data_IF_186346328119
#
_entry.id   IF_186346328119
#
_cell.length_a   1.000
_cell.length_b   1.000
_cell.length_c   1.000
_cell.angle_alpha   90.00
_cell.angle_beta   90.00
_cell.angle_gamma   90.00
#
_symmetry.space_group_name_H-M   'P 1'
#
loop_
_entity.id
_entity.type
_entity.pdbx_description
1 polymer ?
#
# COMPACT_ATOMS: atom_id res chain seq x y z
N UNK A 1 -4.79 3.77 -27.90
CA UNK A 1 -5.29 5.24 -27.29
C UNK A 1 -4.82 5.33 -26.00
N UNK A 2 -5.26 4.22 -24.96
CA UNK A 2 -4.81 4.17 -23.18
C UNK A 2 -3.42 4.14 -23.03
N UNK A 3 -2.42 2.95 -24.11
CA UNK A 3 -1.77 2.69 -23.61
C UNK A 3 -0.18 3.94 -23.91
N UNK A 4 -0.87 4.30 -25.18
CA UNK A 4 0.28 5.31 -25.78
C UNK A 4 0.55 6.82 -24.64
N UNK A 5 -0.30 7.12 -23.03
CA UNK A 5 -0.34 8.02 -22.49
C UNK A 5 0.41 7.04 -21.42
N UNK A 6 0.55 6.17 -21.07
CA UNK A 6 0.50 5.64 -19.82
C UNK A 6 2.22 5.82 -19.48
N UNK A 7 2.84 5.74 -20.49
CA UNK A 7 4.70 6.37 -20.20
C UNK A 7 5.30 7.51 -20.24
N UNK A 8 4.01 8.19 -20.92
CA UNK A 8 4.53 9.75 -21.06
C UNK A 8 5.32 9.96 -20.13
N UNK A 9 6.41 11.00 -19.89
CA UNK A 9 7.39 11.63 -18.78
C UNK A 9 6.03 12.45 -18.25
N UNK A 10 5.28 13.36 -19.15
CA UNK A 10 4.31 14.26 -19.27
C UNK A 10 3.54 14.40 -17.83
N UNK A 11 3.42 12.60 -18.13
CA UNK A 11 1.71 12.71 -17.22
C UNK A 11 2.59 11.71 -15.75
N UNK A 12 3.52 11.44 -15.93
CA UNK A 12 4.17 10.89 -14.39
C UNK A 12 5.12 12.51 -13.72
N UNK A 13 5.73 12.98 -14.58
CA UNK A 13 6.00 14.24 -13.86
C UNK A 13 4.65 15.14 -13.26
N UNK A 14 3.87 15.34 -14.05
CA UNK A 14 2.85 16.31 -13.62
C UNK A 14 1.66 15.63 -12.70
N UNK A 15 1.30 14.08 -12.35
CA UNK A 15 0.41 13.40 -11.80
C UNK A 15 1.19 12.25 -11.26
N UNK A 16 2.39 11.95 -10.61
CA UNK A 16 3.18 10.85 -9.99
C UNK A 16 2.54 10.04 -9.47
N UNK A 17 1.41 11.31 -8.39
CA UNK A 17 1.06 9.77 -7.08
C UNK A 17 0.01 9.21 -7.95
N UNK A 18 -1.05 9.59 -8.77
CA UNK A 18 -2.71 9.32 -9.01
C UNK A 18 -1.59 8.32 -10.25
N UNK A 19 -0.56 8.41 -11.12
CA UNK A 19 0.24 7.23 -12.08
C UNK A 19 0.61 6.44 -11.57
N UNK A 20 1.07 6.79 -10.39
CA UNK A 20 1.60 5.09 -9.35
C UNK A 20 0.28 4.16 -8.80
N UNK A 21 -0.58 5.26 -8.72
CA UNK A 21 -2.11 4.56 -8.24
C UNK A 21 -2.55 3.31 -9.38
N UNK A 22 -2.23 4.09 -10.61
CA UNK A 22 -2.67 3.65 -12.03
C UNK A 22 -1.67 2.69 -12.17
N UNK A 23 -0.69 2.95 -12.48
CA UNK A 23 0.24 2.15 -11.96
C UNK A 23 0.41 0.85 -11.82
N UNK A 24 -0.07 0.48 -10.36
CA UNK A 24 -1.04 -0.53 -9.53
C UNK A 24 -1.53 -1.54 -10.80
N UNK A 25 -2.77 -1.05 -10.81
CA UNK A 25 -3.84 -1.38 -11.97
C UNK A 25 -3.05 -1.91 -13.36
N UNK A 26 -1.77 -1.53 -13.80
CA UNK A 26 -1.58 -2.27 -14.97
C UNK A 26 -0.57 -3.59 -14.58
N UNK A 27 -0.11 -3.20 -13.51
CA UNK A 27 0.96 -4.20 -12.80
C UNK A 27 -0.16 -5.30 -12.67
N UNK A 28 -1.40 -5.00 -11.88
CA UNK A 28 -2.13 -6.11 -11.47
C UNK A 28 -2.54 -6.90 -12.47
N UNK A 29 -2.91 -6.60 -13.65
CA UNK A 29 -3.12 -7.35 -15.10
C UNK A 29 -1.66 -8.05 -15.78
N UNK A 30 -0.60 -7.32 -15.65
CA UNK A 30 0.31 -7.32 -16.18
C UNK A 30 1.55 -8.44 -15.73
N UNK A 31 1.80 -8.33 -14.69
CA UNK A 31 2.53 -8.96 -13.69
C UNK A 31 2.03 -10.28 -13.45
N UNK A 32 1.33 -10.52 -13.36
CA UNK A 32 0.51 -12.12 -13.60
C UNK A 32 0.66 -12.81 -15.17
N UNK A 33 0.97 -12.11 -15.99
CA UNK A 33 1.61 -13.04 -16.51
C UNK A 33 2.59 -13.40 -17.02
N UNK A 34 4.02 -12.26 -16.80
CA UNK A 34 5.28 -12.91 -16.50
C UNK A 34 5.51 -13.71 -15.45
N UNK A 35 4.58 -13.00 -14.09
CA UNK A 35 5.07 -14.34 -13.62
C UNK A 35 4.61 -15.86 -13.97
N UNK A 36 3.33 -16.34 -13.68
CA UNK A 36 3.03 -17.40 -14.01
C UNK A 36 3.69 -18.07 -15.31
N UNK A 37 4.39 -17.33 -16.19
CA UNK A 37 5.16 -17.64 -17.33
C UNK A 37 6.64 -18.12 -17.18
N UNK A 38 7.31 -17.07 -16.31
CA UNK A 38 8.52 -17.05 -15.76
C UNK A 38 8.73 -18.55 -14.26
N UNK A 39 7.52 -19.35 -13.80
CA UNK A 39 6.99 -19.94 -13.11
C UNK A 39 6.53 -21.16 -13.91
N UNK A 40 6.45 -21.14 -15.12
CA UNK A 40 6.09 -22.32 -16.26
C UNK A 40 4.67 -22.89 -15.54
N UNK A 41 3.90 -21.72 -15.60
CA UNK A 41 2.45 -22.00 -15.06
C UNK A 41 1.67 -21.23 -16.19
N UNK A 42 0.50 -22.04 -16.26
CA UNK A 42 -0.62 -20.84 -17.64
C UNK A 42 -1.13 -19.94 -16.58
N UNK A 43 -1.67 -18.50 -17.28
CA UNK A 43 -1.68 -17.60 -16.68
C UNK A 43 -3.11 -18.05 -16.01
N UNK A 44 -3.84 -18.99 -16.75
CA UNK A 44 -5.47 -19.44 -15.53
C UNK A 44 -4.92 -20.27 -14.46
N UNK A 45 -4.18 -20.63 -14.21
CA UNK A 45 -3.36 -21.66 -13.30
C UNK A 45 -3.99 -21.94 -11.68
N UNK A 46 -4.83 -22.41 -11.37
CA UNK A 46 -6.11 -22.06 -10.21
C UNK A 46 -7.20 -21.50 -10.76
N UNK A 47 -8.06 -21.14 -11.98
CA UNK A 47 -9.16 -20.28 -12.11
C UNK A 47 -10.35 -21.14 -12.25
N UNK A 48 -11.44 -20.77 -11.61
CA UNK A 48 -12.54 -21.77 -12.52
C UNK A 48 -13.10 -21.46 -13.28
N UNK A 49 -13.43 -19.64 -13.64
CA UNK A 49 -13.96 -18.83 -14.21
C UNK A 49 -12.93 -18.03 -14.84
N UNK A 50 -11.84 -18.22 -16.07
CA UNK A 50 -10.73 -17.50 -16.36
C UNK A 50 -11.25 -16.61 -17.56
N UNK A 51 -12.44 -16.77 -17.85
CA UNK A 51 -13.46 -15.94 -19.24
C UNK A 51 -13.66 -14.31 -18.18
N UNK A 52 -14.25 -14.85 -17.47
CA UNK A 52 -15.50 -13.97 -16.79
C UNK A 52 -13.99 -13.08 -15.86
N UNK A 53 -13.50 -13.82 -15.35
CA UNK A 53 -12.18 -12.28 -14.66
C UNK A 53 -11.16 -12.17 -15.38
N UNK A 54 -10.84 -12.43 -16.60
CA UNK A 54 -10.49 -11.33 -18.04
C UNK A 54 -11.23 -10.32 -18.06
N UNK A 55 -12.44 -10.76 -18.87
CA UNK A 55 -13.29 -9.72 -18.88
C UNK A 55 -13.14 -8.78 -18.04
N UNK A 56 -13.50 -8.81 -17.03
CA UNK A 56 -14.02 -8.13 -15.81
C UNK A 56 -13.30 -7.41 -15.77
N UNK A 57 -11.57 -7.84 -15.46
CA UNK A 57 -10.45 -7.41 -14.62
C UNK A 57 -10.44 -5.86 -15.89
N UNK A 58 -10.48 -6.37 -17.58
CA UNK A 58 -10.54 -5.40 -18.83
C UNK A 58 -11.49 -4.50 -18.69
N UNK A 59 -12.59 -4.80 -18.03
CA UNK A 59 -13.81 -3.51 -18.09
C UNK A 59 -13.10 -2.26 -16.98
N UNK A 60 -12.84 -3.24 -15.74
CA UNK A 60 -12.47 -2.01 -15.03
C UNK A 60 -10.96 -1.36 -15.22
N UNK A 61 -10.08 -1.89 -15.76
CA UNK A 61 -9.25 -1.81 -16.38
C UNK A 61 -9.66 -0.34 -17.37
N UNK A 62 -10.45 -0.60 -18.05
CA UNK A 62 -10.65 0.60 -19.24
C UNK A 62 -11.44 1.50 -18.27
N UNK A 63 -12.39 1.54 -17.78
CA UNK A 63 -13.08 2.21 -16.30
C UNK A 63 -12.06 3.57 -15.94
N UNK A 64 -10.87 2.91 -15.30
CA UNK A 64 -10.09 3.15 -14.14
C UNK A 64 -8.99 3.71 -15.51
N UNK A 65 -9.11 3.66 -16.51
CA UNK A 65 -7.88 4.30 -17.80
C UNK A 65 -8.91 5.87 -18.07
N UNK A 66 -10.12 5.86 -18.16
CA UNK A 66 -11.18 6.73 -18.70
C UNK A 66 -11.11 7.52 -17.28
N UNK A 67 -11.38 7.41 -16.15
CA UNK A 67 -11.19 8.17 -15.07
C UNK A 67 -9.72 8.69 -14.99
N UNK A 68 -8.86 8.05 -15.08
CA UNK A 68 -7.39 8.72 -15.24
C UNK A 68 -7.23 9.75 -16.50
N UNK A 69 -7.40 9.21 -17.54
CA UNK A 69 -7.69 10.46 -18.61
C UNK A 69 -8.31 11.84 -18.67
N UNK A 70 -9.86 11.79 -17.64
CA UNK A 70 -10.28 13.15 -17.17
C UNK A 70 -9.86 13.74 -16.24
N UNK A 71 -9.10 13.06 -15.10
CA UNK A 71 -8.93 13.12 -14.24
C UNK A 71 -7.36 14.31 -14.26
N UNK A 72 -6.43 13.22 -15.00
CA UNK A 72 -5.13 14.14 -15.60
C UNK A 72 -4.77 14.33 -16.89
N UNK A 73 -4.98 15.51 -17.36
CA UNK A 73 -5.24 15.78 -18.78
C UNK A 73 -3.65 16.95 -18.60
N UNK A 74 -3.16 16.73 -18.92
CA UNK A 74 -1.82 18.03 -19.47
C UNK A 74 -1.84 18.73 -19.83
N UNK A 75 -2.71 18.88 -21.19
CA UNK A 75 -3.01 19.88 -22.29
C UNK A 75 -4.58 20.64 -21.19
N UNK A 76 -5.05 20.33 -20.45
CA UNK A 76 -5.85 21.11 -19.56
C UNK A 76 -5.47 21.55 -18.03
N UNK A 77 -3.63 21.07 -17.90
CA UNK A 77 -3.41 21.87 -17.33
C UNK A 77 -2.89 23.10 -17.40
N UNK A 78 -4.47 23.82 -16.95
CA UNK A 78 -3.77 25.40 -17.00
C UNK A 78 -2.48 25.19 -15.36
N UNK A 79 -1.63 25.99 -15.34
CA UNK A 79 -0.59 25.95 -14.64
C UNK A 79 -1.51 26.68 -12.90
N UNK A 80 -2.98 26.62 -13.24
CA UNK A 80 -3.53 27.48 -12.36
C UNK A 80 -3.93 26.22 -10.69
N UNK A 81 -3.74 26.24 -9.75
CA UNK A 81 -4.09 25.32 -8.42
C UNK A 81 -5.20 25.86 -8.49
N UNK A 82 -6.29 24.34 -7.92
CA UNK A 82 -7.29 24.79 -7.68
C UNK A 82 -7.64 25.19 -6.10
N UNK A 83 -8.83 25.06 -5.45
CA UNK A 83 -9.04 25.99 -4.03
C UNK A 83 -8.58 24.90 -3.04
N UNK A 84 -8.01 23.66 -3.27
CA UNK A 84 -7.69 23.07 -2.34
C UNK A 84 -6.43 23.09 -2.18
N UNK A 85 -5.66 23.30 -3.57
CA UNK A 85 -4.09 23.41 -3.20
C UNK A 85 -3.52 24.48 -3.15
N UNK A 86 -4.51 25.57 -3.20
CA UNK A 86 -4.19 26.70 -2.82
C UNK A 86 -4.63 27.28 -1.38
N UNK A 87 -5.73 26.34 -0.77
CA UNK A 87 -5.70 26.05 0.66
C UNK A 87 -4.38 25.92 1.31
N UNK A 88 -4.18 24.37 1.09
CA UNK A 88 -2.98 23.76 1.17
C UNK A 88 -1.67 24.71 1.50
N UNK A 89 -1.32 25.39 0.37
CA UNK A 89 -0.19 26.51 0.22
C UNK A 89 -0.23 27.27 1.07
N UNK A 90 -1.33 27.98 1.33
CA UNK A 90 -1.54 28.82 2.60
C UNK A 90 -0.82 28.39 3.95
N UNK A 91 -1.12 27.06 4.28
CA UNK A 91 -0.49 26.48 5.40
C UNK A 91 0.68 25.42 5.34
N UNK A 92 1.16 26.40 4.69
CA UNK A 92 2.70 25.53 4.10
C UNK A 92 2.65 23.89 3.67
N UNK A 93 1.69 23.49 3.60
CA UNK A 93 1.82 21.85 3.08
C UNK A 93 2.60 21.43 2.13
N UNK A 94 2.64 22.08 1.49
CA UNK A 94 4.36 22.00 -0.02
C UNK A 94 5.45 21.71 0.82
N UNK A 95 5.76 22.54 1.78
CA UNK A 95 7.30 23.26 2.35
C UNK A 95 7.84 22.43 3.55
N UNK A 96 8.73 21.87 3.55
CA UNK A 96 9.45 21.07 4.68
C UNK A 96 10.99 21.33 4.77
N UNK A 97 11.34 21.35 5.84
CA UNK A 97 12.81 21.53 5.74
C UNK A 97 13.78 20.29 6.66
N UNK A 98 14.78 20.45 6.18
CA UNK A 98 15.94 19.09 6.93
C UNK A 98 15.61 18.67 8.56
N UNK A 99 15.64 19.69 9.28
CA UNK A 99 15.32 19.06 10.60
C UNK A 99 13.98 18.26 10.72
N UNK A 100 13.31 19.26 10.25
CA UNK A 100 11.50 18.67 10.53
C UNK A 100 11.61 17.29 9.98
N UNK A 101 12.38 16.90 8.64
CA UNK A 101 12.35 15.73 8.50
C UNK A 101 13.17 14.98 9.43
N UNK A 102 13.88 14.87 9.92
CA UNK A 102 14.43 14.09 10.83
C UNK A 102 13.71 14.18 11.67
N UNK A 103 13.43 15.40 12.27
CA UNK A 103 12.50 14.86 13.72
C UNK A 103 10.96 14.12 13.27
N UNK A 104 10.28 14.37 12.26
CA UNK A 104 9.14 13.20 11.79
C UNK A 104 9.68 11.91 12.04
N UNK A 105 11.08 11.50 11.25
CA UNK A 105 12.07 10.17 11.28
C UNK A 105 11.67 9.68 12.52
N UNK A 106 12.67 10.32 13.56
CA UNK A 106 12.68 9.88 14.64
C UNK A 106 11.39 9.70 15.25
N UNK A 107 10.59 10.53 15.51
CA UNK A 107 8.86 10.21 15.99
C UNK A 107 8.29 8.71 15.23
N UNK A 108 8.65 8.63 14.71
CA UNK A 108 7.93 7.63 13.40
C UNK A 108 8.41 6.37 13.64
N UNK A 109 9.68 6.16 13.79
CA UNK A 109 10.73 5.12 14.26
C UNK A 109 10.42 4.23 15.77
N UNK A 110 10.80 5.73 16.94
CA UNK A 110 10.14 5.88 17.91
C UNK A 110 8.70 5.39 18.40
N UNK A 111 7.51 5.51 17.81
CA UNK A 111 5.84 4.81 17.32
C UNK A 111 6.22 3.76 17.32
N UNK A 112 7.33 2.92 16.24
CA UNK A 112 7.30 1.87 15.49
C UNK A 112 7.78 0.96 16.26
N UNK A 113 8.79 1.07 17.32
CA UNK A 113 9.43 0.82 17.96
C UNK A 113 8.45 0.24 19.33
N UNK A 114 7.43 1.02 20.25
CA UNK A 114 6.70 1.18 20.86
C UNK A 114 5.62 0.38 20.38
N UNK A 115 4.92 0.45 19.21
CA UNK A 115 4.00 -0.55 18.75
C UNK A 115 4.68 -2.01 18.54
N UNK A 116 6.24 -2.14 18.59
CA UNK A 116 6.62 -3.45 18.31
C UNK A 116 6.66 -4.06 19.89
N UNK A 117 7.14 -3.25 20.75
CA UNK A 117 7.26 -3.65 22.39
C UNK A 117 5.69 -4.09 23.27
N UNK A 118 5.00 -2.83 22.47
CA UNK A 118 3.18 -2.89 23.56
C UNK A 118 2.35 -3.60 22.97
N UNK A 119 2.61 -4.67 21.69
CA UNK A 119 1.78 -5.85 21.44
C UNK A 119 0.63 -4.98 20.34
N UNK A 120 -0.16 -5.53 20.17
CA UNK A 120 -1.47 -5.16 19.10
C UNK A 120 -2.27 -4.28 19.33
N UNK A 121 -2.76 -3.07 18.93
CA UNK A 121 -3.64 -2.01 19.56
C UNK A 121 -4.93 -2.54 19.81
N UNK A 122 -5.54 -2.73 21.01
CA UNK A 122 -6.75 -3.12 21.01
C UNK A 122 -8.35 -2.61 20.14
N UNK A 123 -9.14 -3.29 19.84
CA UNK A 123 -10.31 -2.97 19.60
C UNK A 123 -11.41 -1.91 20.61
N UNK A 124 -11.08 -1.00 20.45
CA UNK A 124 -11.21 0.29 21.33
C UNK A 124 -9.93 1.51 21.80
N UNK A 125 -9.30 0.91 21.47
CA UNK A 125 -7.90 1.76 21.49
C UNK A 125 -7.71 3.08 20.34
N UNK A 126 -8.20 4.23 20.94
CA UNK A 126 -7.88 5.33 20.11
C UNK A 126 -6.70 5.90 19.82
N UNK A 127 -5.90 6.11 20.75
CA UNK A 127 -4.65 6.24 20.97
C UNK A 127 -3.76 5.68 20.51
N UNK A 128 -3.54 3.99 20.21
CA UNK A 128 -2.87 2.93 19.55
C UNK A 128 -2.60 3.47 18.43
N UNK A 129 -4.45 3.78 17.67
CA UNK A 129 -4.98 3.18 16.27
C UNK A 129 -4.01 4.71 15.50
N UNK A 130 -4.10 5.63 16.48
CA UNK A 130 -3.74 6.90 16.05
C UNK A 130 -1.96 6.95 15.72
N UNK A 131 -1.64 6.08 16.71
CA UNK A 131 0.08 5.99 16.54
C UNK A 131 0.30 5.57 15.35
N UNK A 132 -0.69 4.37 15.50
CA UNK A 132 -0.11 3.10 13.95
C UNK A 132 -0.51 4.31 12.73
N UNK A 133 -1.09 5.00 12.70
CA UNK A 133 -1.47 6.13 11.66
C UNK A 133 -0.14 7.19 11.23
N UNK A 134 0.60 7.04 12.36
CA UNK A 134 1.88 7.85 12.39
C UNK A 134 2.71 7.17 11.79
N UNK A 135 2.97 5.60 12.12
CA UNK A 135 4.49 5.12 11.26
C UNK A 135 4.78 5.65 10.20
N UNK A 136 4.08 5.48 9.09
CA UNK A 136 4.40 6.75 7.68
C UNK A 136 6.06 7.16 7.67
N UNK A 137 5.87 8.61 9.58
CA UNK A 137 6.86 9.40 9.21
C UNK A 137 8.09 8.66 9.39
N UNK A 138 8.20 7.53 9.45
CA UNK A 138 9.73 6.67 9.70
C UNK A 138 10.51 6.77 8.04
N UNK A 139 9.47 7.00 7.08
CA UNK A 139 10.11 6.94 5.53
C UNK A 139 10.88 8.32 5.73
N UNK A 140 10.38 9.49 6.49
CA UNK A 140 10.65 11.42 6.07
C UNK A 140 12.17 10.95 5.94
N UNK A 141 12.83 10.75 6.56
CA UNK A 141 14.16 10.73 6.13
C UNK A 141 15.37 10.32 4.76
N UNK A 142 14.59 9.06 4.62
CA UNK A 142 14.40 8.12 3.81
C UNK A 142 14.56 8.87 1.85
N UNK A 143 13.12 9.73 2.57
CA UNK A 143 13.62 11.11 1.12
C UNK A 143 14.31 11.79 0.99
N UNK A 144 15.56 12.05 1.86
CA UNK A 144 16.83 12.59 1.35
C UNK A 144 17.80 11.78 0.81
N UNK A 145 17.87 10.81 0.52
CA UNK A 145 18.36 10.05 -0.22
C UNK A 145 18.57 10.78 -1.74
N UNK A 146 17.02 11.22 -2.17
CA UNK A 146 16.51 12.18 -3.06
C UNK A 146 16.17 13.41 -3.16
N UNK A 147 16.71 14.27 -2.68
CA UNK A 147 16.55 15.44 -1.90
C UNK A 147 16.13 16.77 -2.78
N UNK A 148 16.03 16.44 -4.23
CA UNK A 148 15.56 17.20 -5.10
C UNK A 148 13.97 17.21 -5.63
N UNK A 149 13.29 16.08 -4.94
CA UNK A 149 12.07 15.26 -5.02
C UNK A 149 11.19 16.35 -4.41
N UNK A 150 11.61 17.04 -3.33
CA UNK A 150 11.37 18.05 -2.45
C UNK A 150 12.15 19.03 -2.05
N UNK A 151 12.70 19.70 -3.58
CA UNK A 151 13.84 20.90 -3.35
C UNK A 151 14.42 21.02 -2.40
N UNK A 152 14.88 20.15 -1.37
CA UNK A 152 15.70 20.34 -0.80
C UNK A 152 17.36 20.02 -1.23
N UNK A 153 18.81 20.63 -0.91
CA UNK A 153 19.92 20.36 -0.83
C UNK A 153 20.57 19.02 0.69
N UNK A 154 20.86 18.36 0.41
CA UNK A 154 21.09 17.74 1.41
C UNK A 154 22.33 16.58 1.01
N UNK A 155 23.31 16.51 1.19
CA UNK A 155 24.82 15.96 1.14
C UNK A 155 25.36 14.38 2.31
N UNK A 156 24.87 14.60 3.29
CA UNK A 156 24.95 13.18 4.14
C UNK A 156 24.38 12.13 3.92
N UNK A 157 24.61 11.79 2.46
CA UNK A 157 23.33 10.15 1.98
C UNK A 157 24.08 9.16 3.17
N UNK A 158 25.26 8.93 3.70
CA UNK A 158 25.65 8.02 3.84
C UNK A 158 24.88 7.81 5.22
N UNK A 159 24.56 9.02 6.23
CA UNK A 159 23.36 8.76 7.52
C UNK A 159 22.11 8.04 7.22
N UNK A 160 21.45 8.71 5.98
CA UNK A 160 20.00 8.44 5.19
C UNK A 160 20.23 6.57 5.36
N UNK A 161 20.99 6.00 4.53
CA UNK A 161 21.55 4.61 4.48
C UNK A 161 21.54 3.95 6.14
N UNK A 162 22.53 4.33 6.57
CA UNK A 162 22.36 3.94 8.10
C UNK A 162 20.82 3.58 8.66
N UNK A 163 20.25 4.88 8.79
CA UNK A 163 18.62 4.86 8.91
C UNK A 163 17.83 4.10 8.23
N UNK A 164 18.12 3.66 6.63
CA UNK A 164 16.87 3.26 6.38
C UNK A 164 17.51 1.51 6.85
N UNK A 165 18.43 1.14 6.62
CA UNK A 165 18.82 -0.12 7.38
C UNK A 165 18.20 -0.39 8.74
N UNK A 166 17.98 0.60 9.73
CA UNK A 166 17.80 0.43 11.09
C UNK A 166 16.18 0.25 10.65
N UNK A 167 15.48 1.42 9.68
CA UNK A 167 13.95 0.79 9.20
C UNK A 167 13.63 -0.54 8.98
N UNK A 168 14.50 -0.93 8.16
CA UNK A 168 14.36 -2.47 7.69
C UNK A 168 14.16 -3.36 8.45
N UNK A 169 15.34 -3.05 9.39
CA UNK A 169 15.55 -3.92 10.77
C UNK A 169 14.19 -4.09 11.09
N UNK A 170 13.80 -3.04 11.97
CA UNK A 170 12.57 -2.65 12.20
C UNK A 170 11.20 -3.24 11.59
N UNK A 171 11.31 -3.17 10.19
CA UNK A 171 9.79 -3.36 9.80
C UNK A 171 9.97 -5.09 9.53
N UNK A 172 11.09 -5.34 9.19
CA UNK A 172 11.45 -7.12 9.82
C UNK A 172 10.88 -7.75 11.11
N UNK A 173 11.34 -6.93 12.23
CA UNK A 173 11.01 -7.49 13.26
C UNK A 173 9.49 -7.36 13.76
N UNK A 174 8.66 -6.75 12.88
CA UNK A 174 7.29 -6.07 12.95
C UNK A 174 6.72 -7.60 12.84
N UNK A 175 7.02 -8.71 11.82
CA UNK A 175 6.94 -10.12 11.27
C UNK A 175 5.59 -9.52 10.07
N UNK A 176 5.51 -8.74 10.00
CA UNK A 176 4.52 -8.59 8.69
C UNK A 176 4.98 -8.35 7.05
N UNK A 177 4.99 -9.50 6.45
CA UNK A 177 5.40 -9.60 5.10
C UNK A 177 5.69 -8.30 4.34
N UNK A 178 3.99 -7.80 4.35
CA UNK A 178 4.17 -6.45 3.31
C UNK A 178 5.29 -5.77 3.94
N UNK A 179 5.18 -5.16 5.01
CA UNK A 179 5.76 -3.81 5.75
C UNK A 179 7.61 -4.32 5.83
N UNK A 180 8.41 -5.39 5.46
CA UNK A 180 9.31 -5.76 4.98
C UNK A 180 9.58 -4.57 3.10
N UNK A 181 8.75 -4.99 2.55
CA UNK A 181 8.83 -3.99 1.14
C UNK A 181 8.65 -3.21 1.26
N UNK A 182 7.67 -2.70 2.03
CA UNK A 182 7.73 -1.02 2.17
C UNK A 182 8.75 -0.16 2.04
N UNK A 183 9.96 -0.08 2.95
CA UNK A 183 11.10 0.89 2.68
C UNK A 183 11.63 0.71 1.38
N UNK A 184 11.66 -0.57 0.75
CA UNK A 184 12.83 -1.16 -0.51
C UNK A 184 11.91 -0.55 -1.37
N UNK A 185 10.62 -0.50 -1.78
CA UNK A 185 9.45 -0.42 -2.60
C UNK A 185 9.54 1.49 -2.49
N UNK A 186 9.68 2.02 -1.62
CA UNK A 186 9.91 3.72 -1.32
C UNK A 186 10.68 3.75 -1.68
N UNK A 187 12.23 3.43 -1.67
CA UNK A 187 13.59 4.08 -1.78
C UNK A 187 13.54 3.47 -3.45
N UNK A 188 13.07 2.90 -4.03
CA UNK A 188 12.70 2.12 -5.55
C UNK A 188 11.69 3.35 -6.28
N UNK A 189 10.64 3.71 -5.62
CA UNK A 189 9.79 4.50 -6.12
C UNK A 189 10.25 5.73 -6.33
N UNK A 190 10.97 6.11 -5.36
CA UNK A 190 11.73 7.17 -5.34
C UNK A 190 13.05 7.59 -6.04
N UNK A 191 14.03 6.53 -6.56
CA UNK A 191 14.60 6.55 -7.44
C UNK A 191 14.08 6.47 -9.05
N UNK A 192 13.18 6.24 -9.12
CA UNK A 192 12.34 6.01 -10.23
C UNK A 192 11.97 7.13 -10.38
N UNK A 193 11.02 7.81 -9.60
CA UNK A 193 10.98 9.40 -9.88
C UNK A 193 11.76 10.44 -9.96
N UNK A 194 13.20 10.20 -9.62
CA UNK A 194 14.28 10.96 -9.71
C UNK A 194 14.81 11.03 -10.99
N UNK A 195 15.15 9.36 -11.37
CA UNK A 195 15.20 9.13 -12.81
C UNK A 195 14.65 9.89 -13.86
N UNK A 196 12.95 10.17 -14.03
CA UNK A 196 12.66 10.67 -14.70
C UNK A 196 12.36 12.15 -14.16
N UNK A 197 12.82 12.54 -13.38
CA UNK A 197 12.32 14.78 -13.13
C UNK A 197 13.85 15.10 -13.68
N UNK A 198 15.13 14.34 -13.47
CA UNK A 198 16.15 15.00 -13.84
C UNK A 198 16.20 14.26 -15.29
N UNK A 199 15.47 13.50 -15.89
CA UNK A 199 16.11 12.91 -17.21
C UNK A 199 17.07 12.09 -17.69
N UNK A 200 17.66 11.56 -16.49
CA UNK A 200 18.73 10.47 -16.38
C UNK A 200 19.04 9.61 -17.18
N UNK A 201 19.79 9.29 -18.27
CA UNK A 201 19.74 7.87 -19.24
C UNK A 201 20.37 7.10 -18.37
N UNK A 202 20.01 5.87 -17.90
CA UNK A 202 20.22 4.79 -16.75
C UNK A 202 21.48 4.22 -17.92
N UNK A 203 21.24 4.21 -19.42
CA UNK A 203 22.24 3.53 -20.25
C UNK A 203 23.75 3.78 -20.28
N UNK A 204 23.56 5.11 -19.24
CA UNK A 204 25.04 6.14 -19.92
C UNK A 204 25.53 5.85 -17.90
N UNK A 205 24.40 5.81 -17.13
CA UNK A 205 24.88 6.21 -16.05
C UNK A 205 25.15 4.42 -15.62
N UNK A 206 24.87 3.18 -15.51
CA UNK A 206 25.43 2.28 -15.40
C UNK A 206 25.71 1.48 -16.74
N UNK A 207 26.66 1.21 -16.63
CA UNK A 207 27.31 -0.43 -17.43
C UNK A 207 26.82 -1.56 -17.43
N UNK A 208 26.56 -2.05 -19.06
CA UNK A 208 25.69 -2.99 -18.97
C UNK A 208 26.25 -4.45 -17.92
N UNK A 209 27.48 -4.83 -17.24
CA UNK A 209 27.81 -5.48 -17.16
C UNK A 209 27.34 -5.34 -14.84
N UNK A 210 27.09 -4.06 -14.90
CA UNK A 210 26.65 -3.37 -13.64
C UNK A 210 25.34 -3.92 -13.24
N UNK A 211 24.54 -3.76 -14.76
CA UNK A 211 22.77 -4.46 -14.92
C UNK A 211 22.82 -5.68 -14.48
N UNK A 212 24.22 -6.72 -14.95
CA UNK A 212 23.71 -8.02 -14.85
C UNK A 212 24.04 -8.35 -13.20
N UNK A 213 25.02 -7.28 -13.07
CA UNK A 213 25.53 -7.85 -11.67
C UNK A 213 24.30 -7.38 -10.67
N UNK A 214 23.60 -5.85 -10.64
CA UNK A 214 22.47 -5.68 -10.13
C UNK A 214 21.22 -6.72 -10.66
N UNK A 215 21.06 -7.55 -11.56
CA UNK A 215 19.93 -8.32 -11.76
C UNK A 215 20.50 -9.82 -11.23
N UNK A 216 21.56 -9.88 -10.75
CA UNK A 216 21.84 -11.35 -10.24
C UNK A 216 21.45 -10.97 -8.52
N UNK A 217 22.15 -9.28 -7.84
CA UNK A 217 21.78 -9.08 -6.61
C UNK A 217 20.33 -9.19 -6.32
N UNK A 218 19.21 -8.62 -7.01
CA UNK A 218 18.06 -8.58 -7.33
C UNK A 218 17.24 -10.40 -7.04
N UNK A 219 18.10 -11.17 -7.62
CA UNK A 219 17.62 -12.53 -7.51
C UNK A 219 18.16 -13.03 -6.24
N UNK A 220 18.97 -12.67 -5.67
CA UNK A 220 19.61 -12.92 -4.31
C UNK A 220 18.73 -12.49 -3.14
N UNK A 221 18.39 -11.54 -3.17
CA UNK A 221 17.51 -10.34 -2.39
C UNK A 221 16.47 -11.34 -2.35
N UNK A 222 16.02 -11.25 -3.44
CA UNK A 222 14.52 -11.77 -3.38
C UNK A 222 14.97 -13.18 -2.73
N UNK A 223 15.35 -14.20 -2.87
CA UNK A 223 15.77 -15.54 -2.23
C UNK A 223 15.49 -15.48 -1.24
N UNK A 224 16.96 -14.35 -0.27
CA UNK A 224 16.75 -14.37 1.12
C UNK A 224 15.48 -14.13 1.71
N UNK A 225 14.93 -12.66 0.87
CA UNK A 225 13.30 -12.39 1.82
C UNK A 225 12.43 -13.24 1.36
N UNK A 226 12.60 -14.27 0.14
CA UNK A 226 11.51 -15.56 0.30
C UNK A 226 11.77 -16.61 1.82
N UNK A 227 13.31 -16.55 1.68
CA UNK A 227 13.41 -17.97 2.98
C UNK A 227 12.80 -16.72 4.36
N UNK A 228 13.55 -15.42 4.02
CA UNK A 228 12.39 -14.62 5.47
C UNK A 228 11.09 -14.64 5.43
N UNK A 229 10.44 -14.57 4.63
CA UNK A 229 8.52 -14.90 4.86
C UNK A 229 8.05 -16.08 5.14
N UNK A 230 9.31 -17.22 4.65
CA UNK A 230 8.89 -18.63 4.90
C UNK A 230 8.82 -18.69 6.19
N UNK A 231 10.00 -18.69 7.16
CA UNK A 231 10.22 -18.62 8.15
C UNK A 231 9.06 -17.57 9.14
N UNK A 232 8.57 -16.65 8.59
CA UNK A 232 7.80 -15.21 9.46
C UNK A 232 6.22 -16.45 9.47
N UNK A 233 6.33 -17.41 7.65
CA UNK A 233 4.85 -17.72 8.15
C UNK A 233 4.88 -19.12 9.02
N UNK A 234 5.81 -19.74 9.48
CA UNK A 234 6.01 -20.59 10.34
C UNK A 234 6.12 -20.53 11.47
N UNK A 235 6.81 -19.52 12.02
CA UNK A 235 6.63 -18.86 13.37
C UNK A 235 5.08 -18.02 13.83
N UNK A 236 4.43 -17.66 12.82
CA UNK A 236 3.20 -17.23 13.01
C UNK A 236 2.54 -18.73 13.85
N UNK A 237 2.78 -19.64 12.26
CA UNK A 237 1.92 -20.69 12.95
C UNK A 237 1.99 -21.23 13.48
N UNK A 238 2.74 -21.71 14.17
CA UNK A 238 3.75 -21.82 15.12
C UNK A 238 3.01 -21.67 16.94
N UNK A 239 3.08 -20.49 16.93
CA UNK A 239 2.54 -19.39 17.87
C UNK A 239 1.04 -18.87 17.65
N UNK A 240 0.59 -19.55 16.54
CA UNK A 240 -1.18 -19.56 16.99
C UNK A 240 -1.47 -20.61 17.48
N UNK A 241 -0.91 -21.82 17.79
CA UNK A 241 -1.10 -23.17 18.29
C UNK A 241 -1.04 -22.91 19.96
N UNK A 242 -0.07 -21.72 20.92
CA UNK A 242 -0.05 -21.85 21.92
C UNK A 242 -0.93 -20.81 22.92
N UNK A 243 -2.07 -20.84 22.80
CA UNK A 243 -3.21 -20.26 23.77
C UNK A 243 -2.03 -19.42 24.67
N UNK A 244 -1.33 -18.89 25.82
CA UNK A 244 -0.20 -18.05 26.61
C UNK A 244 0.42 -17.40 25.19
N UNK A 245 0.84 -17.62 24.11
CA UNK A 245 1.27 -16.72 22.95
C UNK A 245 0.67 -16.00 22.30
N UNK A 246 -0.83 -16.46 22.00
CA UNK A 246 -1.95 -15.21 21.92
C UNK A 246 -2.65 -13.81 22.36
N UNK A 247 -2.60 -14.15 23.60
CA UNK A 247 -2.81 -13.03 24.12
C UNK A 247 -1.42 -12.05 24.56
N UNK A 248 -0.22 -12.53 24.80
CA UNK A 248 1.03 -11.63 24.73
C UNK A 248 2.21 -12.34 23.78
N UNK A 249 1.51 -12.02 22.57
CA UNK A 249 2.59 -12.31 21.11
C UNK A 249 3.65 -11.01 21.04
N UNK A 250 4.51 -11.52 21.94
CA UNK A 250 5.72 -10.22 22.30
C UNK A 250 6.48 -10.45 20.76
N UNK A 251 6.08 -9.21 19.62
CA UNK A 251 6.82 -9.61 18.80
C UNK A 251 7.96 -9.59 18.27
N UNK A 252 8.71 -8.95 19.65
CA UNK A 252 10.56 -9.34 19.78
C UNK A 252 10.27 -10.89 19.92
N UNK A 253 9.66 -11.29 20.90
CA UNK A 253 9.35 -13.21 20.88
C UNK A 253 9.68 -13.67 19.09
N UNK A 254 8.61 -13.31 18.28
CA UNK A 254 7.95 -13.64 17.07
C UNK A 254 9.32 -13.21 16.18
N UNK A 255 9.99 -12.04 16.32
CA UNK A 255 11.29 -12.09 15.91
C UNK A 255 12.47 -13.11 16.06
N UNK A 256 12.88 -13.35 17.26
CA UNK A 256 13.92 -14.36 17.75
C UNK A 256 13.57 -15.88 16.89
N UNK A 257 12.07 -15.82 17.15
CA UNK A 257 12.02 -17.06 16.51
C UNK A 257 12.43 -17.30 15.39
N UNK A 258 11.72 -16.30 14.29
CA UNK A 258 12.14 -16.35 12.82
C UNK A 258 13.53 -16.66 12.65
N UNK A 259 14.20 -15.46 13.42
CA UNK A 259 15.68 -15.79 13.05
C UNK A 259 16.76 -17.25 13.66
N UNK A 260 15.98 -17.61 14.49
CA UNK A 260 16.34 -19.40 15.11
C UNK A 260 16.10 -20.02 14.11
N UNK A 261 14.66 -19.83 13.12
CA UNK A 261 14.13 -20.86 11.84
C UNK A 261 15.05 -20.35 11.10
N UNK A 262 15.68 -19.48 10.37
CA UNK A 262 16.09 -18.80 9.34
C UNK A 262 17.88 -19.80 9.68
N UNK A 263 18.50 -19.80 10.68
CA UNK A 263 19.61 -19.95 11.00
C UNK A 263 19.72 -21.94 10.92
N UNK A 264 18.28 -22.25 11.56
CA UNK A 264 18.15 -23.69 10.84
C UNK A 264 18.02 -24.45 10.04
N UNK A 265 18.90 -24.69 9.28
CA UNK A 265 19.23 -25.42 7.83
C UNK A 265 18.51 -26.33 7.41
N UNK A 266 17.98 -27.10 8.25
CA UNK A 266 17.45 -28.21 8.42
C UNK A 266 16.00 -28.19 7.75
N UNK A 267 15.15 -27.49 9.63
CA UNK A 267 14.30 -26.90 9.28
C UNK A 267 13.95 -26.49 8.36
N UNK A 268 14.76 -25.42 7.81
CA UNK A 268 14.32 -24.63 6.52
C UNK A 268 13.93 -25.66 5.42
N UNK A 269 14.29 -26.31 4.90
CA UNK A 269 15.02 -27.28 4.16
C UNK A 269 13.46 -28.51 4.06
N UNK A 270 13.20 -28.52 5.52
CA UNK A 270 11.68 -28.92 5.50
C UNK A 270 10.69 -27.92 5.23
N UNK A 271 10.47 -27.32 5.55
CA UNK A 271 9.75 -26.01 5.67
C UNK A 271 9.54 -25.52 4.19
N UNK A 272 10.54 -25.90 3.33
CA UNK A 272 10.79 -25.35 1.69
C UNK A 272 10.08 -26.42 0.98
N UNK A 273 10.78 -27.66 1.41
CA UNK A 273 10.13 -29.24 0.64
C UNK A 273 8.71 -29.77 1.07
N UNK A 274 8.34 -28.91 2.30
CA UNK A 274 6.75 -28.49 2.92
C UNK A 274 5.94 -27.93 1.86
N UNK A 275 6.24 -26.69 1.31
CA UNK A 275 5.86 -25.53 0.68
C UNK A 275 5.53 -25.98 -0.27
N UNK A 276 6.96 -26.83 -1.55
CA UNK A 276 6.81 -27.49 -2.99
C UNK A 276 6.22 -28.32 -2.85
N UNK A 277 5.77 -29.17 -1.87
CA UNK A 277 4.66 -30.32 -1.62
C UNK A 277 3.16 -29.85 -1.51
N UNK A 278 2.99 -28.84 -0.84
CA UNK A 278 1.60 -27.94 -0.88
C UNK A 278 1.24 -27.71 -2.46
N UNK A 279 2.33 -27.32 -2.81
CA UNK A 279 2.15 -27.34 -4.88
C UNK A 279 1.56 -28.33 -5.45
N UNK A 280 2.03 -29.50 -4.79
CA UNK A 280 1.74 -30.45 -5.67
C UNK A 280 0.39 -31.15 -4.43
N UNK A 281 -0.78 -30.66 -3.90
CA UNK A 281 -1.59 -31.03 -3.55
C UNK A 281 -2.76 -30.64 -4.82
N UNK A 282 -3.86 -31.06 -4.86
CA UNK A 282 -4.70 -30.86 -6.02
C UNK A 282 -5.34 -29.33 -5.48
N UNK A 283 -5.30 -28.55 -6.51
CA UNK A 283 -6.28 -27.30 -6.45
C UNK A 283 -7.32 -27.46 -6.05
N UNK A 284 -7.49 -27.02 -4.40
CA UNK A 284 -8.63 -26.86 -3.73
C UNK A 284 -10.29 -26.18 -4.76
N UNK A 285 -11.04 -26.76 -4.73
CA UNK A 285 -12.23 -26.11 -5.83
C UNK A 285 -12.85 -25.02 -4.62
N UNK A 286 -13.49 -23.92 -5.10
CA UNK A 286 -13.50 -22.95 -4.33
C UNK A 286 -15.19 -23.25 -3.49
N UNK A 287 -15.74 -24.04 -4.28
CA UNK A 287 -16.37 -24.83 -3.37
C UNK A 287 -16.31 -25.47 -1.94
N UNK A 288 -14.94 -25.92 -1.65
CA UNK A 288 -14.22 -26.63 -0.75
C UNK A 288 -13.33 -26.00 0.33
N UNK A 289 -12.62 -25.08 -0.03
CA UNK A 289 -11.56 -23.86 0.72
C UNK A 289 -11.33 -22.66 -0.12
N UNK A 290 -10.74 -21.98 0.32
CA UNK A 290 -10.21 -21.13 0.23
C UNK A 290 -8.73 -20.47 -0.20
N UNK A 291 -7.82 -20.54 -1.61
CA UNK A 291 -6.81 -20.19 -1.62
C UNK A 291 -6.05 -19.40 -2.60
N UNK A 292 -5.26 -18.79 -2.13
CA UNK A 292 -4.64 -17.36 -2.30
C UNK A 292 -3.22 -18.38 -3.47
N UNK A 293 -3.15 -19.38 -3.50
CA UNK A 293 -2.19 -20.09 -3.81
C UNK A 293 -2.00 -19.28 -5.30
N UNK A 294 -1.27 -18.51 -6.47
CA UNK A 294 -1.47 -18.30 -7.75
C UNK A 294 -0.07 -17.67 -8.52
N UNK A 295 0.91 -17.59 -7.03
CA UNK A 295 2.88 -17.06 -7.95
C UNK A 295 3.09 -18.05 -6.75
N UNK A 296 4.25 -17.88 -7.03
CA UNK A 296 5.13 -18.87 -5.77
C UNK A 296 5.97 -17.96 -5.03
N UNK A 297 6.38 -16.66 -5.95
CA UNK A 297 7.14 -15.56 -5.25
C UNK A 297 5.93 -15.02 -4.57
N UNK A 298 6.56 -15.02 -2.94
CA UNK A 298 5.33 -14.22 -1.69
C UNK A 298 5.30 -12.30 -2.59
N UNK A 299 6.38 -11.76 -3.42
CA UNK A 299 6.34 -10.56 -3.21
C UNK A 299 5.33 -10.02 -4.25
N UNK A 300 5.82 -11.26 -5.30
CA UNK A 300 5.05 -10.53 -6.77
C UNK A 300 3.22 -11.10 -6.46
N UNK A 301 3.02 -12.34 -5.69
CA UNK A 301 1.50 -12.63 -5.43
C UNK A 301 0.86 -11.04 -4.40
N UNK A 302 1.25 -10.03 -4.06
CA UNK A 302 0.80 -9.52 -3.53
C UNK A 302 0.24 -8.68 -4.53
N UNK A 303 1.16 -8.48 -5.75
CA UNK A 303 0.86 -7.40 -6.88
C UNK A 303 0.20 -8.26 -7.79
N UNK A 304 0.47 -9.55 -7.94
CA UNK A 304 0.15 -10.19 -9.57
C UNK A 304 -1.01 -11.29 -8.87
N UNK A 305 -1.83 -11.48 -8.05
CA UNK A 305 -2.55 -12.56 -7.72
C UNK A 305 -3.85 -12.12 -8.35
N UNK A 306 -4.07 -12.55 -9.55
CA UNK A 306 -5.39 -12.35 -9.92
C UNK A 306 -6.41 -13.92 -9.68
N UNK A 307 -5.98 -14.74 -9.26
CA UNK A 307 -6.75 -16.12 -8.52
C UNK A 307 -8.24 -15.61 -7.70
N UNK A 308 -7.49 -14.36 -7.19
CA UNK A 308 -8.66 -13.55 -5.66
C UNK A 308 -9.48 -13.44 -6.29
N UNK A 309 -9.30 -12.41 -7.63
CA UNK A 309 -10.59 -11.47 -8.60
C UNK A 309 -11.44 -12.79 -8.87
N UNK A 310 -10.96 -14.21 -9.40
CA UNK A 310 -11.89 -15.42 -9.99
C UNK A 310 -12.30 -15.90 -8.90
N UNK A 311 -12.07 -16.18 -7.36
CA UNK A 311 -12.78 -16.64 -6.80
C UNK A 311 -13.40 -15.76 -5.85
N UNK A 312 -13.44 -14.45 -6.30
CA UNK A 312 -14.40 -13.50 -5.46
C UNK A 312 -15.40 -13.83 -6.61
N UNK A 313 -15.30 -13.57 -7.75
CA UNK A 313 -16.15 -13.48 -8.86
C UNK A 313 -17.18 -14.87 -8.52
N UNK A 314 -16.43 -15.90 -8.46
CA UNK A 314 -17.00 -17.27 -8.61
C UNK A 314 -18.46 -16.59 -6.83
N UNK A 315 -17.59 -16.53 -5.73
CA UNK A 315 -18.24 -16.42 -4.48
C UNK A 315 -19.55 -15.49 -5.05
N UNK A 316 -18.99 -14.37 -5.88
CA UNK A 316 -19.95 -12.70 -5.51
C UNK A 316 -21.60 -13.75 -6.83
N UNK A 317 -21.13 -14.69 -7.73
CA UNK A 317 -22.13 -14.73 -8.83
C UNK A 317 -23.10 -15.81 -7.49
N UNK A 318 -22.56 -16.72 -6.91
CA UNK A 318 -23.35 -17.65 -5.69
C UNK A 318 -24.22 -17.09 -4.79
N UNK A 319 -23.49 -15.67 -4.26
CA UNK A 319 -24.04 -15.06 -3.61
C UNK A 319 -25.44 -14.17 -3.97
N UNK A 320 -25.21 -13.84 -5.35
CA UNK A 320 -26.08 -12.84 -5.92
C UNK A 320 -25.38 -11.68 -6.21
N UNK A 321 -25.76 -10.93 -7.24
CA UNK A 321 -25.07 -9.49 -7.60
C UNK A 321 -25.84 -8.47 -7.09
N UNK A 322 -25.86 -7.33 -6.58
CA UNK A 322 -26.30 -6.42 -5.80
C UNK A 322 -27.03 -7.03 -4.39
N UNK A 323 -26.33 -8.12 -3.39
CA UNK A 323 -26.55 -8.31 -2.91
C UNK A 323 -26.70 -7.30 -1.57
N UNK A 324 -27.88 -7.48 -1.07
CA UNK A 324 -28.44 -6.48 0.43
C UNK A 324 -27.48 -6.44 1.25
N UNK A 325 -27.24 -7.77 1.81
CA UNK A 325 -26.27 -8.13 3.21
C UNK A 325 -25.29 -7.21 2.59
N UNK A 326 -24.21 -7.26 1.38
CA UNK A 326 -22.90 -6.75 0.99
C UNK A 326 -23.26 -5.40 0.60
N UNK A 327 -24.32 -4.56 0.83
CA UNK A 327 -24.37 -3.22 0.24
C UNK A 327 -24.42 -2.44 2.05
N UNK A 328 -25.40 -3.22 3.02
CA UNK A 328 -25.31 -2.74 4.12
C UNK A 328 -24.33 -2.80 4.71
N UNK A 329 -23.44 -4.14 4.61
CA UNK A 329 -22.23 -3.75 5.03
C UNK A 329 -21.16 -2.80 4.56
N UNK A 330 -21.09 -2.28 3.24
CA UNK A 330 -20.65 -0.86 3.09
C UNK A 330 -21.09 0.25 3.90
N UNK A 331 -22.76 0.25 3.48
CA UNK A 331 -23.16 1.38 4.15
C UNK A 331 -22.54 1.57 5.89
N UNK A 332 -22.50 0.46 6.80
CA UNK A 332 -22.28 0.58 7.75
C UNK A 332 -20.86 1.05 7.77
N UNK A 333 -19.44 0.38 7.23
CA UNK A 333 -18.81 0.09 6.75
C UNK A 333 -18.31 2.40 6.54
N UNK A 334 -19.06 2.70 6.05
CA UNK A 334 -19.01 4.22 5.83
C UNK A 334 -19.57 5.07 7.22
N UNK A 335 -20.60 4.70 7.62
CA UNK A 335 -20.80 4.86 8.92
C UNK A 335 -19.92 5.25 10.23
N UNK A 336 -19.21 4.02 10.08
CA UNK A 336 -18.34 3.38 11.32
C UNK A 336 -17.25 4.28 11.07
N UNK A 337 -16.74 4.88 9.81
CA UNK A 337 -15.81 5.73 9.78
C UNK A 337 -15.45 6.88 10.68
N UNK A 338 -16.80 7.57 10.83
CA UNK A 338 -16.94 8.71 11.42
C UNK A 338 -16.51 8.72 12.92
N UNK A 339 -15.55 9.60 13.83
CA UNK A 339 -15.57 9.83 15.07
C UNK A 339 -16.50 9.00 15.99
N UNK A 340 -16.32 8.71 17.14
CA UNK A 340 -17.83 8.33 18.02
C UNK A 340 -18.29 9.42 18.59
N UNK A 341 -17.60 10.53 18.62
CA UNK A 341 -18.27 11.96 19.36
C UNK A 341 -19.41 12.36 18.15
N UNK A 342 -18.99 12.15 16.98
CA UNK A 342 -19.79 12.72 15.55
C UNK A 342 -21.19 11.55 16.08
N UNK A 343 -21.03 10.58 16.13
CA UNK A 343 -22.18 9.14 15.77
C UNK A 343 -22.65 9.53 17.53
N UNK A 344 -21.85 9.95 18.87
CA UNK A 344 -22.84 10.00 19.94
C UNK A 344 -23.58 11.68 19.41
N UNK A 345 -23.57 12.49 19.24
CA UNK A 345 -23.77 13.56 18.26
C UNK A 345 -25.08 13.22 18.18
N UNK A 346 -25.16 12.55 17.00
CA UNK A 346 -26.60 12.29 16.26
C UNK A 346 -27.22 11.33 16.78
N UNK A 347 -26.66 10.84 17.69
CA UNK A 347 -27.99 9.55 18.27
C UNK A 347 -27.91 8.38 17.88
N UNK A 348 -26.57 7.97 17.03
CA UNK A 348 -26.28 6.95 16.12
C UNK A 348 -26.01 5.93 16.82
N UNK A 349 -26.60 5.00 17.71
CA UNK A 349 -26.09 3.73 18.23
C UNK A 349 -25.58 3.01 17.28
N UNK A 350 -24.07 3.16 16.96
CA UNK A 350 -23.33 1.91 15.90
C UNK A 350 -22.33 1.21 16.92
N UNK A 351 -22.67 -0.24 17.06
CA UNK A 351 -21.21 -0.97 17.62
C UNK A 351 -20.57 -1.24 16.99
N UNK A 352 -19.59 -1.01 16.71
CA UNK A 352 -18.29 -1.26 16.05
C UNK A 352 -17.76 -2.51 16.50
N UNK A 353 -18.35 -3.43 17.44
CA UNK A 353 -18.17 -4.83 17.40
C UNK A 353 -18.68 -5.52 16.11
N UNK A 354 -19.80 -5.44 15.78
CA UNK A 354 -20.56 -6.52 14.59
C UNK A 354 -19.53 -6.19 13.12
N UNK A 355 -18.38 -5.61 13.51
CA UNK A 355 -17.54 -5.22 11.94
C UNK A 355 -16.33 -5.91 12.23
N UNK A 356 -16.00 -6.92 12.77
CA UNK A 356 -14.67 -7.62 13.18
C UNK A 356 -14.57 -8.27 11.78
N UNK A 357 -15.36 -8.89 10.96
CA UNK A 357 -15.11 -9.95 9.95
C UNK A 357 -14.44 -8.72 8.38
N UNK A 358 -13.84 -9.53 7.98
CA UNK A 358 -13.26 -8.75 6.40
C UNK A 358 -14.91 -8.72 5.45
N UNK A 359 -14.72 -8.27 4.87
CA UNK A 359 -15.54 -8.02 3.57
C UNK A 359 -15.54 -9.71 2.75
N UNK A 360 -14.33 -10.10 2.48
CA UNK A 360 -14.07 -11.71 2.26
C UNK A 360 -14.36 -12.84 2.74
N UNK A 361 -14.07 -12.59 4.34
CA UNK A 361 -15.56 -13.32 5.02
C UNK A 361 -16.48 -13.40 5.19
N UNK A 362 -17.42 -12.08 4.70
CA UNK A 362 -18.71 -12.31 4.59
C UNK A 362 -19.30 -12.62 3.21
N UNK A 363 -18.42 -12.42 2.25
CA UNK A 363 -18.69 -12.86 0.68
C UNK A 363 -18.52 -14.45 0.63
N UNK A 364 -17.67 -15.15 1.18
CA UNK A 364 -17.65 -16.31 1.48
C UNK A 364 -18.21 -17.00 2.40
N UNK A 365 -18.81 -16.14 3.35
CA UNK A 365 -19.74 -17.44 3.84
C UNK A 365 -19.35 -18.56 5.11
N UNK A 366 -18.24 -18.47 4.21
CA UNK A 366 -17.44 -19.59 5.48
C UNK A 366 -16.80 -19.49 6.93
N UNK A 367 -16.70 -19.41 8.21
CA UNK A 367 -16.03 -19.00 8.94
C UNK A 367 -15.29 -17.71 9.26
N UNK A 368 -16.25 -16.60 9.91
CA UNK A 368 -16.30 -15.76 10.25
C UNK A 368 -14.38 -15.10 10.72
N UNK A 369 -14.03 -14.10 10.39
CA UNK A 369 -12.71 -13.92 11.51
C UNK A 369 -11.38 -14.89 10.50
N UNK A 370 -11.60 -14.88 9.51
CA UNK A 370 -10.38 -15.60 8.65
C UNK A 370 -9.74 -14.17 7.42
N UNK A 371 -9.95 -12.74 7.78
CA UNK A 371 -10.12 -11.60 7.24
C UNK A 371 -9.65 -11.79 6.25
N UNK A 372 -9.96 -12.57 5.02
CA UNK A 372 -10.01 -12.74 3.89
C UNK A 372 -10.29 -11.79 2.78
N UNK A 373 -8.86 -11.74 2.07
CA UNK A 373 -9.03 -10.52 1.05
C UNK A 373 -10.15 -10.39 -0.42
N UNK A 374 -10.62 -9.14 -1.05
CA UNK A 374 -11.63 -9.34 -1.76
C UNK A 374 -10.87 -8.33 -2.97
N UNK A 375 -11.00 -8.97 -4.07
CA UNK A 375 -10.58 -8.18 -5.63
C UNK A 375 -12.18 -6.87 -5.71
N UNK A 376 -11.42 -5.97 -6.22
CA UNK A 376 -12.45 -4.71 -6.92
C UNK A 376 -13.01 -5.46 -7.57
N UNK A 377 -13.28 -6.25 -8.23
CA UNK A 377 -14.30 -6.32 -9.52
C UNK A 377 -15.80 -7.56 -8.59
N UNK A 378 -14.86 -8.69 -7.78
CA UNK A 378 -15.70 -9.41 -6.52
C UNK A 378 -16.70 -8.61 -5.74
N UNK A 379 -15.88 -8.10 -4.90
CA UNK A 379 -16.43 -7.22 -4.19
C UNK A 379 -17.63 -5.77 -4.99
N UNK A 380 -17.40 -5.17 -5.95
CA UNK A 380 -17.82 -4.00 -6.37
C UNK A 380 -19.50 -5.22 -6.94
N UNK A 381 -19.03 -6.00 -7.80
CA UNK A 381 -20.57 -6.87 -8.53
C UNK A 381 -21.34 -7.37 -7.56
N UNK A 382 -20.97 -8.21 -6.18
CA UNK A 382 -22.04 -8.34 -5.25
C UNK A 382 -22.36 -7.63 -4.73
N UNK A 383 -21.44 -5.89 -4.39
CA UNK A 383 -22.15 -4.98 -3.73
C UNK A 383 -22.99 -4.35 -4.73
N UNK A 384 -22.87 -3.98 -6.02
CA UNK A 384 -24.01 -2.69 -6.61
C UNK A 384 -24.61 -3.64 -8.01
N UNK A 385 -23.99 -4.90 -8.53
CA UNK A 385 -24.08 -5.68 -9.51
C UNK A 385 -23.68 -4.72 -10.90
N UNK A 386 -24.13 -4.89 -11.97
CA UNK A 386 -23.32 -4.05 -12.89
C UNK A 386 -23.07 -2.66 -13.04
N UNK A 387 -24.33 -2.11 -12.51
CA UNK A 387 -23.55 -0.13 -11.55
C UNK A 387 -22.21 0.09 -11.22
N UNK A 388 -21.65 -1.20 -10.62
CA UNK A 388 -20.33 -0.75 -10.60
C UNK A 388 -19.39 -0.14 -10.96
N UNK A 389 -19.24 -0.68 -12.49
CA UNK A 389 -18.02 -0.28 -13.19
C UNK A 389 -18.61 1.60 -13.25
N UNK A 390 -19.66 1.85 -13.74
CA UNK A 390 -19.90 3.39 -13.70
C UNK A 390 -19.52 3.90 -12.42
N UNK A 391 -20.20 3.40 -11.26
CA UNK A 391 -19.87 4.01 -10.00
C UNK A 391 -18.32 4.05 -9.50
N UNK A 392 -17.51 2.57 -9.61
CA UNK A 392 -16.36 2.94 -9.84
C UNK A 392 -15.48 3.97 -10.84
N UNK A 393 -15.50 3.87 -12.04
CA UNK A 393 -15.20 4.95 -12.75
C UNK A 393 -15.27 6.64 -11.94
N UNK A 394 -16.67 7.14 -11.32
CA UNK A 394 -16.95 8.26 -10.43
C UNK A 394 -15.47 8.43 -9.33
N UNK A 395 -15.95 7.16 -8.53
CA UNK A 395 -15.10 7.14 -7.58
C UNK A 395 -13.21 7.06 -7.96
N UNK A 396 -12.80 6.29 -8.78
CA UNK A 396 -11.61 6.75 -9.31
C UNK A 396 -11.50 8.25 -9.76
N UNK A 397 -11.95 8.84 -10.56
CA UNK A 397 -12.04 9.82 -11.08
C UNK A 397 -11.89 11.07 -9.80
N UNK A 398 -12.29 10.66 -9.04
CA UNK A 398 -12.43 11.67 -7.58
C UNK A 398 -11.25 11.01 -7.16
N UNK A 399 -10.93 10.12 -6.57
CA UNK A 399 -9.66 9.82 -5.95
C UNK A 399 -7.67 10.23 -6.92
N UNK A 400 -8.20 10.08 -8.13
CA UNK A 400 -7.33 10.99 -8.83
C UNK A 400 -6.92 12.10 -8.64
N UNK A 401 -8.45 13.22 -8.88
CA UNK A 401 -8.30 14.35 -8.50
C UNK A 401 -7.79 14.90 -7.19
N UNK A 402 -8.04 14.14 -5.80
CA UNK A 402 -7.75 14.08 -4.90
C UNK A 402 -5.73 13.83 -4.90
N UNK A 403 -5.50 12.75 -5.71
CA UNK A 403 -4.15 12.57 -5.63
C UNK A 403 -3.25 13.68 -6.48
N UNK A 404 -3.71 14.47 -7.12
CA UNK A 404 -3.49 15.30 -8.41
C UNK A 404 -3.06 16.66 -7.07
N UNK A 405 -4.26 16.72 -6.20
CA UNK A 405 -3.50 17.91 -5.23
C UNK A 405 -2.38 17.52 -4.45
N UNK A 406 -1.53 17.06 -4.41
CA UNK A 406 -0.26 16.53 -3.65
C UNK A 406 1.36 17.31 -4.74
N UNK A 407 0.45 17.66 -6.00
CA UNK A 407 1.76 18.43 -6.45
C UNK A 407 1.01 20.00 -6.88
N UNK A 408 1.82 20.90 -6.12
CA UNK A 408 1.85 22.57 -6.23
C UNK A 408 2.74 23.09 -7.95
N UNK A 409 1.35 23.92 -8.75
CA UNK A 409 2.40 24.32 -9.13
C UNK A 409 2.54 25.85 -9.41
N UNK A 410 3.63 26.00 -9.72
CA UNK A 410 3.91 27.60 -9.73
C UNK A 410 4.39 27.88 -11.12
N UNK A 411 3.97 29.30 -11.84
CA UNK A 411 4.52 29.91 -13.09
C UNK A 411 5.90 28.98 -13.85
N UNK A 412 7.01 28.50 -12.74
CA UNK A 412 7.91 28.20 -13.81
C UNK A 412 8.77 26.67 -12.83
N UNK A 413 7.72 26.46 -11.68
CA UNK A 413 8.66 25.29 -10.62
C UNK A 413 7.24 24.03 -10.21
N UNK A 414 7.43 23.26 -10.18
CA UNK A 414 6.55 22.11 -9.27
C UNK A 414 7.35 21.26 -8.04
N UNK A 415 6.52 21.21 -7.41
CA UNK A 415 6.48 21.68 -5.68
C UNK A 415 5.77 19.68 -5.54
N UNK A 416 6.02 18.81 -5.08
CA UNK A 416 5.57 17.89 -4.34
C UNK A 416 5.26 18.03 -3.20
N UNK A 417 4.19 17.87 -2.83
CA UNK A 417 3.73 17.01 -1.13
C UNK A 417 5.17 16.59 -0.35
N UNK A 418 5.71 16.53 0.70
CA UNK A 418 6.52 15.95 1.69
C UNK A 418 5.69 15.09 1.55
N UNK A 419 4.60 15.10 2.39
CA UNK A 419 3.57 13.88 2.86
C UNK A 419 3.59 12.67 1.89
N UNK A 420 3.48 13.34 0.63
CA UNK A 420 3.17 12.00 -0.65
C UNK A 420 4.48 11.31 -0.70
N UNK A 421 5.60 12.26 -0.97
CA UNK A 421 6.63 11.26 -0.98
C UNK A 421 7.10 10.58 0.09
N UNK A 422 6.66 10.91 1.54
CA UNK A 422 6.92 9.35 2.13
C UNK A 422 6.25 8.49 2.20
N UNK A 423 4.66 9.05 1.81
CA UNK A 423 3.77 8.19 1.59
C UNK A 423 3.71 7.34 0.31
N UNK A 424 4.65 7.38 -0.79
CA UNK A 424 4.83 7.08 -2.37
C UNK A 424 4.32 5.74 -2.30
N UNK A 425 4.90 4.87 -1.68
CA UNK A 425 4.82 3.43 -1.48
C UNK A 425 3.44 2.98 -1.33
N UNK A 426 2.74 3.78 -0.58
CA UNK A 426 0.94 3.47 -0.50
C UNK A 426 0.38 3.84 -1.83
N UNK A 427 1.05 4.92 -2.29
CA UNK A 427 -0.41 5.00 -3.62
C UNK A 427 0.12 3.70 -4.75
N UNK A 428 1.45 2.70 -4.71
CA UNK A 428 1.78 2.15 -5.43
C UNK A 428 0.39 0.79 -4.86
N UNK A 429 0.38 0.65 -3.85
CA UNK A 429 -0.33 -0.22 -2.96
C UNK A 429 -2.01 0.19 -3.34
N UNK A 430 -2.65 1.01 -3.25
CA UNK A 430 -3.89 1.40 -3.40
C UNK A 430 -4.74 0.11 -4.33
N UNK A 431 -4.16 -0.14 -5.26
CA UNK A 431 -5.45 -1.23 -6.07
C UNK A 431 -5.30 -2.52 -5.80
N UNK A 432 -4.19 -3.01 -4.39
CA UNK A 432 -3.70 -4.59 -4.34
C UNK A 432 -5.41 -5.42 -3.65
N UNK A 433 -5.55 -5.83 -3.83
CA UNK A 433 -6.43 -7.03 -3.12
C UNK A 433 -6.82 -6.64 -1.77
N UNK A 434 -7.92 -6.18 -1.06
CA UNK A 434 -7.98 -6.15 0.37
C UNK A 434 -9.61 -5.80 -0.05
N UNK A 435 -9.98 -4.60 -0.18
CA UNK A 435 -12.13 -4.11 0.45
C UNK A 435 -12.45 -3.44 -1.18
N UNK A 436 -11.94 -4.00 -2.34
CA UNK A 436 -12.68 -3.59 -3.57
C UNK A 436 -12.95 -2.00 -3.54
N UNK A 437 -13.91 -1.58 -3.62
CA UNK A 437 -14.51 -0.28 -4.01
C UNK A 437 -14.69 0.20 -2.24
N UNK A 438 -14.64 -0.75 -1.69
CA UNK A 438 -14.89 -0.03 0.11
C UNK A 438 -13.34 0.92 0.32
N UNK A 439 -12.13 0.11 0.15
CA UNK A 439 -11.27 1.15 0.09
C UNK A 439 -11.51 2.37 -0.38
N UNK A 440 -11.56 2.18 -1.57
CA UNK A 440 -12.05 4.06 -2.28
C UNK A 440 -12.80 4.94 -1.70
N UNK A 441 -13.70 4.13 -1.50
CA UNK A 441 -14.57 5.48 -0.89
C UNK A 441 -13.96 5.79 0.90
N UNK A 442 -13.50 5.14 1.10
CA UNK A 442 -12.93 5.32 2.54
C UNK A 442 -12.07 6.02 2.32
N UNK A 443 -10.97 6.18 1.92
CA UNK A 443 -9.93 7.01 1.39
C UNK A 443 -10.82 8.31 0.46
N UNK A 444 -11.50 8.41 -0.12
CA UNK A 444 -12.20 9.82 -0.34
C UNK A 444 -12.70 10.36 1.23
N UNK A 445 -13.57 9.34 2.16
CA UNK A 445 -14.38 10.31 2.77
C UNK A 445 -13.70 10.55 4.05
N UNK A 446 -12.97 9.78 4.50
CA UNK A 446 -11.77 9.81 5.32
C UNK A 446 -10.45 9.81 5.26
N UNK A 447 -9.86 9.03 4.42
CA UNK A 447 -8.34 8.67 4.36
C UNK A 447 -7.37 9.62 3.81
N UNK A 448 -8.00 10.73 2.91
CA UNK A 448 -7.50 11.43 2.40
C UNK A 448 -7.21 12.49 3.48
N UNK A 449 -8.28 13.36 4.10
CA UNK A 449 -8.08 14.35 5.11
C UNK A 449 -7.74 13.89 6.32
N UNK A 450 -7.69 12.61 6.55
CA UNK A 450 -7.00 12.70 7.64
C UNK A 450 -5.81 12.17 7.70
N UNK A 451 -4.98 12.16 6.89
CA UNK A 451 -3.59 12.33 6.23
C UNK A 451 -2.49 13.64 6.05
N UNK A 452 -4.03 14.39 5.52
CA UNK A 452 -3.44 15.77 5.38
C UNK A 452 -3.30 16.69 6.85
N UNK A 453 -4.73 16.46 7.30
CA UNK A 453 -4.36 16.51 8.99
C UNK A 453 -3.48 16.27 9.75
N UNK A 454 -3.61 15.04 9.96
CA UNK A 454 -2.49 14.00 10.96
C UNK A 454 -0.98 15.06 10.46
N UNK A 455 -0.39 14.75 9.16
CA UNK A 455 0.95 15.17 8.52
C UNK A 455 1.10 16.77 8.94
N UNK A 456 -0.09 18.02 9.07
CA UNK A 456 -0.14 19.46 9.26
C UNK A 456 -0.14 19.50 11.03
N UNK A 457 -0.83 18.37 11.58
CA UNK A 457 -0.89 18.46 13.05
C UNK A 457 0.89 18.72 13.77
N UNK A 458 1.58 17.57 13.19
CA UNK A 458 2.66 17.41 13.53
C UNK A 458 3.68 17.89 13.36
N UNK A 459 3.88 18.42 11.84
CA UNK A 459 4.51 19.50 11.32
C UNK A 459 4.36 20.81 12.22
N UNK A 460 3.54 21.55 12.06
CA UNK A 460 3.00 22.25 12.74
C UNK A 460 3.77 22.34 14.40
N UNK A 461 3.35 20.64 14.77
CA UNK A 461 4.21 20.79 16.49
C UNK A 461 5.80 20.95 16.33
N UNK A 462 6.14 20.04 15.64
CA UNK A 462 7.46 20.24 15.27
C UNK A 462 8.20 21.26 15.17
N UNK A 463 7.11 22.33 14.30
CA UNK A 463 7.80 23.87 13.67
C UNK A 463 8.08 24.84 14.92
N UNK A 464 7.12 24.52 15.60
CA UNK A 464 6.94 25.34 16.89
C UNK A 464 8.00 25.28 17.93
N UNK A 465 7.88 24.02 18.12
CA UNK A 465 9.14 23.58 18.80
C UNK A 465 10.65 24.12 18.08
N UNK A 466 10.80 23.86 16.93
CA UNK A 466 12.43 24.42 17.17
C UNK A 466 12.29 25.91 17.05
N UNK A 467 11.06 26.57 16.57
CA UNK A 467 10.89 27.85 16.81
C UNK A 467 11.35 28.70 18.14
N UNK A 468 10.83 27.82 19.50
CA UNK A 468 11.13 27.70 21.14
C UNK A 468 12.67 27.53 21.13
N UNK A 469 12.97 26.67 20.57
CA UNK A 469 14.90 26.32 21.06
C UNK A 469 15.05 27.46 20.30
N UNK A 470 15.07 27.64 18.98
CA UNK A 470 15.96 28.12 18.37
C UNK A 470 15.35 29.70 17.36
N UNK A 471 15.27 30.92 18.18
CA UNK A 471 14.41 31.78 17.72
C UNK A 471 14.76 32.15 16.20
N UNK A 472 16.30 32.01 16.17
CA UNK A 472 16.55 32.42 14.68
C UNK A 472 15.94 31.20 13.40
N UNK A 473 15.53 30.82 13.78
CA UNK A 473 14.91 30.03 12.76
C UNK A 473 13.60 30.84 11.85
N UNK A 474 13.58 31.43 10.93
CA UNK A 474 12.97 31.83 10.35
C UNK A 474 13.38 30.76 9.05
N UNK A 475 12.39 30.17 8.00
CA UNK A 475 12.40 29.21 7.04
C UNK A 475 12.97 29.64 5.57
N UNK A 476 14.28 29.76 5.85
CA UNK A 476 14.75 30.33 4.56
C UNK A 476 16.15 29.94 4.10
N UNK A 477 16.36 28.36 4.62
CA UNK A 477 17.55 27.95 4.41
C UNK A 477 17.17 26.58 4.52
#
# INVERSE_FOLDING_TARGET
MVFSYFFKEEYIRLFPFAFLMYLSMFMYRFLPLIATLAEGKPITYGFERPYQTFISEIILFLVSSIAFYFACNPNKVSFQNNLIKKTLQKVNFYEINIRIIWAMGLIGFIIKAYNLSTGAAEYGDVAGKFLIGLEYLMFAPICLLFPDLIKLKYKHKKIVWAYSILVIILNIASNKRHLIITPIGTIGLLFFLHVILKNINLTKLISPFKLIGGGILIILVLNMLSNLSTAMLHTRDVMLYNAEQRNNADKLKAFEKTIEILQNKSLMARLKEKKNKKEYKPLTNYHQDWSEHYVDNFLLARYANMRITDETLYLAEKKGYANKQMLDLLKNGIIGQLPSTILKFFDINYNKSLFEFSRGDVLSGKSLGGYRVTSHVGDGLVTFGYWYFPLQAIVFFIVFKLLNTFVYYNRNNLKYAPLAIMSIFSFLGMFRNANGISSDISYIMRGFLQNIVTYMIIYMIIRKIFQIISPKYNLTQ
#
